data_IF_569486550713
#
_entry.id   IF_569486550713
#
_cell.length_a   1.000
_cell.length_b   1.000
_cell.length_c   1.000
_cell.angle_alpha   90.00
_cell.angle_beta   90.00
_cell.angle_gamma   90.00
#
_symmetry.space_group_name_H-M   'P 1'
#
loop_
_entity.id
_entity.type
_entity.pdbx_description
1 polymer ?
#
# COMPACT_ATOMS: atom_id res chain seq x y z
N UNK A 1 20.43 0.03 -47.15
CA UNK A 1 18.76 -0.67 -47.18
C UNK A 1 18.87 0.06 -45.31
N UNK A 2 18.87 1.86 -45.62
CA UNK A 2 18.22 2.64 -44.37
C UNK A 2 16.83 2.66 -44.21
N UNK A 3 16.59 2.10 -43.06
CA UNK A 3 14.84 2.28 -42.82
C UNK A 3 15.07 3.14 -41.08
N UNK A 4 15.60 3.83 -40.82
CA UNK A 4 15.24 4.39 -39.42
C UNK A 4 13.91 5.19 -39.38
N UNK A 5 13.18 4.34 -38.35
CA UNK A 5 11.77 4.88 -38.10
C UNK A 5 11.95 6.35 -37.00
N UNK A 6 11.09 7.80 -37.78
CA UNK A 6 11.37 8.62 -36.66
C UNK A 6 9.60 9.07 -36.53
N UNK A 7 9.61 9.24 -35.44
CA UNK A 7 8.50 10.14 -34.91
C UNK A 7 8.31 11.83 -35.12
N UNK A 8 7.58 12.47 -35.67
CA UNK A 8 7.26 13.35 -35.92
C UNK A 8 5.80 14.24 -35.58
N UNK A 9 5.58 15.01 -34.76
CA UNK A 9 4.78 15.68 -33.96
C UNK A 9 4.16 16.85 -35.27
N UNK A 10 2.83 16.71 -35.92
CA UNK A 10 2.05 17.91 -36.38
C UNK A 10 1.09 17.84 -36.03
N UNK A 11 0.43 19.35 -35.16
CA UNK A 11 -0.91 19.90 -34.69
C UNK A 11 -2.15 19.38 -35.38
N UNK A 12 -2.49 18.43 -34.57
CA UNK A 12 -4.15 18.31 -35.05
C UNK A 12 -4.20 16.95 -34.26
N UNK A 13 -4.65 17.25 -32.71
CA UNK A 13 -5.13 15.77 -31.91
C UNK A 13 -5.18 14.41 -32.63
N UNK A 14 -4.09 13.76 -33.13
CA UNK A 14 -3.40 12.24 -33.22
C UNK A 14 -2.34 11.65 -33.21
N UNK A 15 -2.41 10.74 -33.17
CA UNK A 15 -0.95 10.08 -32.85
C UNK A 15 -1.01 9.62 -34.13
N UNK A 16 0.52 9.46 -34.46
CA UNK A 16 0.39 9.10 -36.35
C UNK A 16 1.49 8.24 -36.30
N UNK A 17 1.54 6.65 -37.00
CA UNK A 17 3.07 6.03 -37.02
C UNK A 17 2.90 6.20 -38.12
N UNK A 18 4.13 5.84 -38.68
CA UNK A 18 4.94 5.40 -40.47
C UNK A 18 5.91 4.35 -39.85
N UNK A 19 5.26 3.69 -41.40
CA UNK A 19 5.85 2.02 -41.05
C UNK A 19 5.81 2.17 -42.95
N UNK A 20 7.31 1.34 -43.45
CA UNK A 20 7.63 0.81 -44.82
C UNK A 20 6.71 2.42 -45.92
N UNK A 21 6.80 3.65 -45.39
CA UNK A 21 5.97 4.56 -46.35
C UNK A 21 4.89 4.81 -46.09
N UNK A 22 3.82 3.75 -45.00
CA UNK A 22 2.58 4.47 -44.63
C UNK A 22 1.96 4.85 -43.68
N UNK A 23 1.41 5.79 -43.59
CA UNK A 23 1.27 6.85 -42.44
C UNK A 23 -0.23 6.11 -41.94
N UNK A 24 0.12 5.72 -40.28
CA UNK A 24 -1.11 5.06 -39.69
C UNK A 24 -1.94 6.04 -38.76
N UNK A 25 -3.26 6.50 -38.63
CA UNK A 25 -3.70 6.97 -37.86
C UNK A 25 -4.15 6.21 -36.27
N UNK A 26 -3.49 6.29 -35.42
CA UNK A 26 -3.90 5.85 -33.95
C UNK A 26 -5.22 6.62 -33.53
N UNK A 27 -6.26 6.53 -33.90
CA UNK A 27 -7.69 6.86 -33.28
C UNK A 27 -7.67 6.90 -31.57
N UNK A 28 -7.68 8.10 -30.95
CA UNK A 28 -8.17 7.82 -30.14
C UNK A 28 -9.35 8.02 -28.88
N UNK A 29 -10.44 7.68 -30.19
CA UNK A 29 -11.64 7.33 -29.37
C UNK A 29 -13.09 6.03 -30.11
N UNK A 30 -12.51 5.25 -29.29
CA UNK A 30 -13.88 3.79 -29.35
C UNK A 30 -12.46 2.69 -29.85
N UNK A 31 -11.83 2.34 -29.53
CA UNK A 31 -10.92 0.99 -29.01
C UNK A 31 -10.60 0.67 -27.63
N UNK A 32 -11.79 0.04 -27.05
CA UNK A 32 -11.09 -1.00 -26.20
C UNK A 32 -10.31 -1.78 -26.21
N UNK A 33 -8.95 -1.82 -25.80
CA UNK A 33 -8.01 -2.66 -26.44
C UNK A 33 -8.69 -4.02 -26.03
N UNK A 34 -8.72 -5.14 -26.77
CA UNK A 34 -9.37 -6.15 -27.10
C UNK A 34 -7.96 -6.99 -25.89
N UNK A 35 -8.21 -6.79 -24.65
CA UNK A 35 -7.02 -7.48 -23.71
C UNK A 35 -7.32 -8.98 -24.14
N UNK A 36 -6.72 -9.72 -25.19
CA UNK A 36 -6.97 -11.31 -24.82
C UNK A 36 -6.05 -12.03 -23.65
N UNK A 37 -6.63 -12.05 -22.85
CA UNK A 37 -5.98 -13.04 -21.72
C UNK A 37 -6.41 -14.50 -21.38
N UNK A 38 -5.63 -14.99 -21.59
CA UNK A 38 -5.73 -16.48 -21.57
C UNK A 38 -6.20 -17.14 -20.52
N UNK A 39 -6.42 -16.61 -19.12
CA UNK A 39 -7.17 -17.25 -18.11
C UNK A 39 -7.27 -16.56 -17.27
N UNK A 40 -7.74 -14.84 -17.24
CA UNK A 40 -8.05 -13.72 -16.49
C UNK A 40 -9.24 -12.51 -17.19
N UNK A 41 -10.25 -13.10 -16.62
CA UNK A 41 -11.59 -12.44 -17.00
C UNK A 41 -11.53 -10.83 -17.29
N UNK A 42 -11.28 -10.01 -18.01
CA UNK A 42 -11.64 -9.10 -18.19
C UNK A 42 -12.48 -8.24 -18.48
N UNK A 43 -13.93 -8.64 -18.78
CA UNK A 43 -14.91 -8.55 -19.04
C UNK A 43 -15.87 -8.11 -17.87
N UNK A 44 -15.50 -9.02 -16.77
CA UNK A 44 -16.54 -9.33 -15.29
C UNK A 44 -15.68 -9.17 -14.63
N UNK A 45 -14.78 -7.75 -14.26
CA UNK A 45 -13.86 -7.40 -13.54
C UNK A 45 -14.97 -6.93 -12.13
N UNK A 46 -13.88 -6.74 -10.74
CA UNK A 46 -14.18 -6.45 -9.85
C UNK A 46 -13.96 -5.21 -9.32
N UNK A 47 -13.89 -3.84 -9.52
CA UNK A 47 -13.58 -3.12 -9.10
C UNK A 47 -13.62 -2.53 -7.66
N UNK A 48 -12.75 -2.37 -6.63
CA UNK A 48 -12.89 -1.84 -5.73
C UNK A 48 -12.25 -0.17 -5.98
N UNK A 49 -13.37 0.78 -5.19
CA UNK A 49 -12.95 2.52 -5.86
C UNK A 49 -13.34 3.26 -4.59
N UNK A 50 -12.43 4.16 -4.17
CA UNK A 50 -12.57 5.12 -2.87
C UNK A 50 -12.54 6.56 -3.38
N UNK A 51 -12.45 7.52 -2.76
CA UNK A 51 -12.27 8.73 -2.87
C UNK A 51 -10.41 8.76 -3.44
N UNK A 52 -10.91 9.94 -4.45
CA UNK A 52 -9.71 10.96 -5.01
C UNK A 52 -8.72 10.99 -3.74
N UNK A 53 -7.46 11.14 -4.17
CA UNK A 53 -6.18 11.67 -3.09
C UNK A 53 -6.06 10.72 -1.59
N UNK A 54 -6.43 9.95 -1.66
CA UNK A 54 -6.32 9.03 -0.69
C UNK A 54 -5.43 8.30 -0.93
N UNK A 55 -4.63 7.66 -2.24
CA UNK A 55 -3.92 6.93 -2.71
C UNK A 55 -4.67 5.75 -2.15
N UNK A 56 -5.46 5.44 -2.15
CA UNK A 56 -6.17 3.73 -1.99
C UNK A 56 -5.75 2.92 -3.46
N UNK A 57 -5.36 1.93 -2.96
CA UNK A 57 -4.71 1.25 -3.71
C UNK A 57 -3.18 0.92 -3.87
N UNK A 58 -2.50 1.69 -3.16
CA UNK A 58 -0.89 1.98 -3.29
C UNK A 58 -0.15 0.81 -2.32
N UNK A 59 -1.00 -0.13 -1.42
CA UNK A 59 -0.41 -1.58 -1.26
C UNK A 59 -2.31 -2.14 -1.13
N UNK A 60 -1.59 -3.50 -1.45
CA UNK A 60 -3.05 -4.91 -1.59
C UNK A 60 -2.69 -6.08 -1.16
N UNK A 61 -3.51 -6.61 -0.34
CA UNK A 61 -3.19 -8.09 0.14
C UNK A 61 -4.09 -8.83 -0.02
N UNK A 62 -4.33 -9.93 -0.19
CA UNK A 62 -5.40 -10.84 -0.23
C UNK A 62 -5.26 -11.88 1.31
N UNK A 63 -6.28 -11.90 2.13
CA UNK A 63 -6.47 -12.45 2.86
C UNK A 63 -8.12 -13.09 3.33
N UNK A 64 -8.04 -14.27 3.88
CA UNK A 64 -8.73 -15.59 4.03
C UNK A 64 -8.98 -15.33 5.75
N UNK A 65 -10.10 -15.52 6.01
CA UNK A 65 -10.65 -15.90 7.84
C UNK A 65 -11.34 -16.73 7.71
N UNK A 66 -12.74 -16.85 8.50
CA UNK A 66 -13.68 -17.42 8.84
C UNK A 66 -15.20 -17.28 8.55
N UNK A 67 -15.15 -15.37 8.52
CA UNK A 67 -16.08 -14.49 7.96
C UNK A 67 -15.65 -14.06 5.98
N UNK A 68 -14.85 -14.78 5.20
CA UNK A 68 -15.00 -14.74 4.11
C UNK A 68 -13.61 -14.59 3.64
N UNK A 69 -13.33 -14.20 2.44
CA UNK A 69 -12.08 -13.92 1.31
C UNK A 69 -12.49 -12.63 1.75
N UNK A 70 -11.30 -11.77 1.98
CA UNK A 70 -11.11 -9.99 1.98
C UNK A 70 -9.53 -9.68 0.87
N UNK A 71 -9.76 -8.37 0.18
CA UNK A 71 -8.95 -7.79 0.16
C UNK A 71 -8.76 -6.70 0.81
N UNK A 72 -7.56 -6.62 1.27
CA UNK A 72 -6.85 -5.51 2.05
C UNK A 72 -6.29 -4.19 1.65
N UNK A 73 -6.65 -2.88 1.46
CA UNK A 73 -6.08 -2.16 0.33
C UNK A 73 -5.85 -0.70 1.42
N UNK A 74 -4.59 -0.23 0.92
CA UNK A 74 -3.97 0.52 1.54
C UNK A 74 -4.30 1.94 1.13
N UNK A 75 -4.24 2.98 1.92
CA UNK A 75 -4.51 4.21 1.51
C UNK A 75 -3.74 5.45 2.49
N UNK A 76 -2.50 5.63 1.71
CA UNK A 76 -1.60 6.31 3.22
C UNK A 76 -1.92 7.63 3.28
N UNK A 77 -2.36 8.58 2.16
CA UNK A 77 -3.07 9.74 2.35
C UNK A 77 -4.45 10.07 3.04
N UNK A 78 -5.18 9.02 3.40
CA UNK A 78 -6.32 8.46 3.91
C UNK A 78 -6.33 9.86 5.45
N UNK A 79 -7.19 10.35 6.11
CA UNK A 79 -7.73 11.04 7.29
C UNK A 79 -8.20 10.31 8.16
N UNK A 80 -8.92 9.36 7.55
CA UNK A 80 -9.20 8.10 8.40
C UNK A 80 -8.67 8.10 9.16
N UNK A 81 -9.28 8.03 11.05
CA UNK A 81 -8.18 8.37 12.61
C UNK A 81 -9.58 8.08 13.53
N UNK A 82 -8.99 7.68 14.52
CA UNK A 82 -9.66 7.81 15.93
C UNK A 82 -9.54 9.04 16.47
N UNK A 83 -8.71 9.94 15.94
CA UNK A 83 -8.42 11.51 17.31
C UNK A 83 -8.47 12.89 15.92
N UNK A 84 -9.28 13.57 16.02
CA UNK A 84 -9.49 14.81 15.14
C UNK A 84 -8.01 15.49 15.52
N UNK A 85 -7.06 15.08 16.26
CA UNK A 85 -5.54 15.88 16.24
C UNK A 85 -4.28 15.11 15.35
N UNK A 86 -5.13 14.23 14.52
CA UNK A 86 -3.93 13.11 13.83
C UNK A 86 -4.04 13.71 12.34
N UNK A 87 -3.51 14.23 11.75
CA UNK A 87 -3.23 14.99 10.59
C UNK A 87 -2.86 13.68 9.40
N UNK A 88 -3.65 13.11 8.72
CA UNK A 88 -3.57 12.44 6.94
C UNK A 88 -2.59 11.56 7.73
N UNK A 89 -2.82 10.28 8.80
CA UNK A 89 -2.07 9.13 8.99
C UNK A 89 -1.74 7.92 8.14
N UNK A 90 -3.09 8.03 6.77
CA UNK A 90 -2.90 7.05 6.21
C UNK A 90 -4.43 5.88 7.13
N UNK A 91 -4.40 5.07 6.03
CA UNK A 91 -5.75 3.83 6.60
C UNK A 91 -5.29 2.49 5.72
N UNK A 92 -5.90 1.80 5.88
CA UNK A 92 -6.74 0.58 5.34
C UNK A 92 -7.47 0.08 4.84
N UNK A 93 -8.32 -0.38 3.97
CA UNK A 93 -9.81 -0.97 4.15
C UNK A 93 -9.30 -2.23 3.73
N UNK A 94 -10.92 -3.01 4.57
CA UNK A 94 -10.92 -4.28 4.53
C UNK A 94 -12.14 -4.65 3.19
N UNK A 95 -12.03 -4.64 2.44
CA UNK A 95 -13.32 -5.02 1.52
C UNK A 95 -13.40 -6.59 1.19
N UNK A 96 -14.80 -7.17 1.20
CA UNK A 96 -15.05 -8.14 1.01
C UNK A 96 -15.34 -8.72 -0.15
N UNK A 97 -14.65 -9.84 -0.64
CA UNK A 97 -14.43 -10.36 -1.98
C UNK A 97 -16.70 -11.48 -1.97
N UNK A 98 -17.23 -10.21 -2.10
CA UNK A 98 -18.58 -11.01 -2.11
C UNK A 98 -19.07 -10.06 -3.14
N UNK A 99 -19.28 -11.10 -4.41
CA UNK A 99 -20.21 -10.52 -5.94
C UNK A 99 -21.68 -10.45 -5.79
N UNK A 100 -21.79 -10.97 -4.48
CA UNK A 100 -23.51 -10.31 -4.75
C UNK A 100 -23.87 -8.84 -3.68
N UNK A 101 -23.20 -8.64 -3.43
CA UNK A 101 -23.10 -7.05 -2.17
C UNK A 101 -22.66 -6.18 -2.87
N UNK A 102 -22.98 -4.51 -2.55
CA UNK A 102 -22.78 -3.41 -3.14
C UNK A 102 -21.76 -2.93 -1.97
N UNK A 103 -21.69 -3.54 -0.78
CA UNK A 103 -21.08 -3.10 -0.01
C UNK A 103 -19.36 -3.39 -0.28
N UNK A 104 -18.86 -1.86 -0.71
CA UNK A 104 -17.42 -3.06 -1.41
C UNK A 104 -15.98 -2.79 -0.21
N UNK A 105 -16.12 -1.83 0.61
CA UNK A 105 -14.77 -1.87 1.25
C UNK A 105 -14.99 -0.78 2.43
N UNK A 106 -14.98 -0.92 3.71
CA UNK A 106 -14.90 -0.21 5.03
C UNK A 106 -13.25 -0.20 5.88
N UNK A 107 -13.04 1.10 6.48
CA UNK A 107 -11.28 1.45 7.03
C UNK A 107 -11.49 0.43 8.36
N UNK A 108 -10.12 0.28 8.39
CA UNK A 108 -9.91 -0.57 9.63
C UNK A 108 -9.07 0.10 10.72
N UNK A 109 -9.90 0.16 11.53
CA UNK A 109 -9.68 0.82 13.01
C UNK A 109 -8.33 0.55 13.22
N UNK A 110 -7.18 0.61 13.69
CA UNK A 110 -5.83 0.36 14.10
C UNK A 110 -5.28 1.16 14.85
N UNK A 111 -5.35 0.84 16.33
CA UNK A 111 -5.38 1.31 17.81
C UNK A 111 -4.39 0.88 18.46
N UNK A 112 -2.96 0.82 18.73
CA UNK A 112 -2.27 0.95 19.71
C UNK A 112 -2.25 0.54 21.56
N UNK A 113 -2.42 -0.54 22.09
CA UNK A 113 -2.46 -0.35 23.95
C UNK A 113 -1.95 0.73 24.49
N UNK A 114 -0.57 1.05 24.05
CA UNK A 114 -0.22 2.24 24.18
C UNK A 114 0.03 3.61 23.95
N UNK A 115 -1.18 4.19 23.31
CA UNK A 115 -1.74 5.17 22.96
C UNK A 115 -2.59 5.99 24.05
N UNK A 116 -2.88 5.68 25.14
CA UNK A 116 -3.23 6.36 26.64
C UNK A 116 -2.75 7.66 26.61
N UNK A 117 -1.21 7.24 26.77
CA UNK A 117 -0.38 8.59 27.10
C UNK A 117 1.10 8.98 26.52
N UNK A 118 1.08 8.34 25.19
CA UNK A 118 1.58 9.11 24.01
C UNK A 118 1.33 10.34 23.37
N UNK A 119 2.03 11.46 23.11
CA UNK A 119 1.76 12.75 22.20
C UNK A 119 1.69 11.79 20.54
N UNK A 120 0.30 12.08 19.99
CA UNK A 120 -0.14 11.44 19.13
C UNK A 120 1.04 12.37 17.65
N UNK A 121 1.97 13.10 17.74
CA UNK A 121 2.29 14.03 17.01
C UNK A 121 3.46 13.00 16.06
N UNK A 122 3.77 11.46 16.46
CA UNK A 122 3.93 10.83 15.79
C UNK A 122 3.87 10.18 14.52
N UNK A 123 2.13 10.34 14.43
CA UNK A 123 1.04 9.57 13.66
C UNK A 123 0.73 10.67 12.45
N UNK A 124 0.87 11.92 12.55
CA UNK A 124 0.84 12.74 11.37
C UNK A 124 1.78 12.09 10.23
N UNK A 125 0.89 12.55 9.00
CA UNK A 125 1.55 11.73 7.72
C UNK A 125 2.25 10.83 7.91
N UNK A 126 2.06 9.98 8.88
CA UNK A 126 2.80 8.61 8.95
C UNK A 126 3.06 7.29 7.59
N UNK A 127 2.06 7.62 6.63
CA UNK A 127 1.79 6.75 5.89
C UNK A 127 1.63 5.44 5.79
N UNK A 128 0.77 5.44 7.21
CA UNK A 128 0.00 4.14 7.70
C UNK A 128 -0.51 3.39 6.16
N UNK A 129 -0.47 1.98 6.42
CA UNK A 129 -1.10 1.35 4.87
C UNK A 129 -0.18 1.20 3.67
N UNK A 130 1.32 1.75 3.86
CA UNK A 130 1.90 1.89 2.48
C UNK A 130 2.87 0.72 2.57
N UNK A 131 2.82 0.30 3.52
CA UNK A 131 3.49 -1.83 2.73
C UNK A 131 2.00 -2.61 3.90
N UNK A 132 1.96 -3.49 3.62
CA UNK A 132 1.09 -4.93 4.16
C UNK A 132 1.97 -6.09 3.57
N UNK A 133 1.99 -7.13 4.93
CA UNK A 133 2.06 -8.80 4.45
C UNK A 133 1.55 -9.14 5.31
N UNK A 134 0.77 -10.30 4.86
CA UNK A 134 0.31 -11.84 5.38
C UNK A 134 1.53 -12.51 6.01
N UNK A 135 1.41 -12.50 7.07
CA UNK A 135 1.77 -13.71 7.89
C UNK A 135 1.32 -14.52 8.95
N UNK A 136 1.59 -15.66 8.48
CA UNK A 136 0.69 -16.95 9.06
C UNK A 136 -0.87 -16.34 9.24
N UNK A 137 -2.01 -16.53 10.47
CA UNK A 137 -2.95 -15.44 10.69
C UNK A 137 -3.11 -14.42 10.81
N UNK A 138 -2.15 -13.75 10.50
CA UNK A 138 -2.03 -12.32 10.81
C UNK A 138 -1.60 -11.32 9.72
N UNK A 139 -1.75 -9.71 9.62
CA UNK A 139 -0.85 -8.86 8.79
C UNK A 139 -0.34 -8.16 9.41
N UNK A 140 0.92 -7.89 8.39
CA UNK A 140 1.66 -7.08 9.01
C UNK A 140 1.49 -5.58 8.28
N UNK A 141 1.19 -4.36 9.21
CA UNK A 141 0.88 -3.33 8.32
C UNK A 141 1.65 -2.09 8.50
N UNK A 142 2.22 -1.53 7.60
CA UNK A 142 3.56 -0.46 8.58
C UNK A 142 3.08 0.99 7.37
N UNK A 143 3.80 1.85 8.95
CA UNK A 143 3.88 3.63 9.23
C UNK A 143 5.03 3.96 8.28
N UNK A 144 5.81 4.08 7.61
CA UNK A 144 7.19 4.31 7.12
C UNK A 144 7.74 5.31 7.57
N UNK A 145 7.06 6.50 7.68
CA UNK A 145 7.07 7.93 7.96
C UNK A 145 6.86 7.86 9.51
N UNK A 146 6.32 7.17 10.44
CA UNK A 146 5.99 7.15 11.83
C UNK A 146 7.22 7.82 12.55
N UNK A 147 7.42 9.07 13.18
CA UNK A 147 8.05 9.29 13.72
C UNK A 147 8.26 9.56 15.20
N UNK A 148 9.65 8.95 15.84
CA UNK A 148 9.68 8.86 17.42
C UNK A 148 10.14 10.34 17.72
N UNK A 149 9.54 10.43 18.61
CA UNK A 149 9.79 11.97 19.32
C UNK A 149 10.96 11.68 20.37
N UNK A 150 11.19 12.91 20.94
CA UNK A 150 12.60 12.95 21.81
C UNK A 150 12.99 14.53 21.94
N UNK A 151 11.77 15.38 23.08
CA UNK A 151 12.54 16.66 23.38
C UNK A 151 11.80 17.22 21.93
N UNK A 152 12.61 17.94 21.33
CA UNK A 152 12.62 18.81 20.13
C UNK A 152 12.82 17.82 19.04
N UNK A 153 13.59 17.26 18.73
CA UNK A 153 13.93 16.51 17.71
C UNK A 153 12.94 15.20 17.60
N UNK A 154 12.45 14.87 16.40
CA UNK A 154 12.03 13.70 15.45
C UNK A 154 12.21 12.91 14.70
N UNK A 155 12.76 11.66 14.77
CA UNK A 155 13.45 11.02 13.87
C UNK A 155 12.28 9.83 13.00
N UNK A 156 12.20 9.79 11.80
CA UNK A 156 11.25 8.94 10.85
C UNK A 156 11.89 7.57 11.06
N UNK A 157 11.55 6.97 12.55
CA UNK A 157 12.05 5.75 12.49
C UNK A 157 11.19 4.57 11.94
N UNK A 158 9.75 4.72 11.52
CA UNK A 158 9.15 3.88 10.96
C UNK A 158 8.56 2.89 12.07
N UNK A 159 7.05 2.35 11.49
CA UNK A 159 6.32 1.42 12.80
C UNK A 159 5.54 0.22 11.76
N UNK A 160 5.35 -1.09 12.47
CA UNK A 160 4.42 -1.74 12.25
C UNK A 160 3.80 -2.25 13.09
N UNK A 161 2.65 -2.89 12.60
CA UNK A 161 1.40 -3.09 13.34
C UNK A 161 0.62 -4.42 13.07
N UNK A 162 0.63 -5.33 13.91
CA UNK A 162 0.57 -6.76 13.79
C UNK A 162 -1.18 -6.57 13.93
N UNK A 163 -1.77 -7.24 13.37
CA UNK A 163 -2.70 -7.03 13.21
C UNK A 163 -3.74 -8.46 12.56
N UNK A 164 -4.66 -9.36 13.94
CA UNK A 164 -5.06 -10.34 14.13
C UNK A 164 -5.52 -10.90 12.91
N UNK A 165 -6.07 -12.32 12.54
CA UNK A 165 -7.42 -12.80 11.39
C UNK A 165 -8.74 -12.58 11.48
N UNK A 166 -9.15 -11.93 13.02
CA UNK A 166 -10.67 -11.19 13.15
C UNK A 166 -11.01 -9.66 12.34
N UNK A 167 -9.59 -9.44 11.92
CA UNK A 167 -10.10 -8.07 11.06
C UNK A 167 -11.10 -6.86 11.96
N UNK A 168 -10.82 -6.94 13.32
CA UNK A 168 -11.63 -6.43 13.97
C UNK A 168 -11.11 -5.00 14.66
N UNK A 169 -11.81 -4.61 15.80
CA UNK A 169 -11.47 -3.35 16.42
C UNK A 169 -10.30 -3.96 17.48
N UNK A 170 -9.23 -4.29 17.08
CA UNK A 170 -7.93 -4.86 17.64
C UNK A 170 -6.65 -3.97 18.57
N UNK A 171 -6.48 -4.24 19.36
CA UNK A 171 -5.07 -3.63 19.73
C UNK A 171 -3.76 -4.47 19.32
N UNK A 172 -3.31 -3.97 18.14
CA UNK A 172 -2.04 -4.30 17.53
C UNK A 172 -1.35 -4.08 18.32
N UNK A 173 -0.32 -5.03 18.37
CA UNK A 173 1.34 -4.70 19.04
C UNK A 173 2.32 -4.13 18.04
N UNK A 174 2.72 -3.26 18.55
CA UNK A 174 3.57 -2.08 17.68
C UNK A 174 4.98 -3.22 17.64
N UNK A 175 5.29 -3.23 16.76
CA UNK A 175 6.60 -3.71 16.23
C UNK A 175 7.69 -2.52 16.14
N UNK A 176 8.65 -1.88 17.21
CA UNK A 176 9.38 -0.56 16.57
C UNK A 176 10.74 -1.50 16.53
N UNK A 177 11.22 -1.77 15.27
CA UNK A 177 12.12 -2.51 15.38
C UNK A 177 13.63 -2.17 15.70
N UNK A 178 13.78 -0.73 15.70
CA UNK A 178 15.18 -0.05 16.16
C UNK A 178 14.48 0.79 17.32
N UNK A 179 15.41 0.57 18.29
CA UNK A 179 15.49 1.85 19.69
C UNK A 179 16.49 2.11 19.94
N UNK A 180 16.90 3.46 19.85
CA UNK A 180 17.85 4.55 20.59
C UNK A 180 19.58 3.84 20.25
N UNK A 181 19.66 3.33 19.18
CA UNK A 181 21.19 2.94 18.84
C UNK A 181 21.44 4.64 17.61
N UNK A 182 22.88 4.54 17.49
CA UNK A 182 23.52 5.57 16.81
C UNK A 182 23.08 4.49 15.54
N UNK A 183 22.69 5.68 14.64
CA UNK A 183 22.89 4.93 12.80
C UNK A 183 21.46 5.08 12.62
N UNK A 184 20.16 4.71 13.63
CA UNK A 184 18.92 4.19 13.32
C UNK A 184 17.65 5.49 13.50
N UNK A 185 18.52 6.84 13.16
CA UNK A 185 17.72 8.03 12.95
C UNK A 185 17.18 7.54 11.53
N UNK A 186 16.04 8.42 10.94
CA UNK A 186 15.28 7.95 9.86
C UNK A 186 15.38 6.77 9.41
N UNK A 187 15.62 5.66 10.19
CA UNK A 187 15.10 4.35 9.58
C UNK A 187 14.02 3.61 8.48
N UNK A 188 13.09 4.74 8.30
CA UNK A 188 12.04 4.35 7.31
C UNK A 188 11.70 2.79 7.07
N UNK A 189 11.71 2.15 8.78
CA UNK A 189 11.45 1.10 9.00
C UNK A 189 10.02 0.30 8.53
N UNK A 190 9.94 -0.69 7.58
CA UNK A 190 8.24 -0.96 6.98
C UNK A 190 7.90 -0.29 5.56
N UNK A 191 8.84 0.55 4.85
CA UNK A 191 9.12 0.90 3.71
C UNK A 191 8.56 -0.53 2.79
N UNK A 192 9.55 -1.33 2.92
CA UNK A 192 8.83 -2.55 2.09
C UNK A 192 8.89 -3.68 3.37
N UNK A 193 8.02 -4.53 2.54
CA UNK A 193 7.83 -5.99 3.64
C UNK A 193 7.57 -7.25 2.56
N UNK A 194 8.13 -8.22 2.76
CA UNK A 194 7.90 -9.28 1.76
C UNK A 194 8.13 -10.56 2.93
N UNK A 195 6.54 -11.48 3.15
CA UNK A 195 6.63 -12.52 3.30
C UNK A 195 7.78 -13.62 2.65
N UNK A 196 8.29 -14.50 3.60
CA UNK A 196 9.18 -15.66 3.27
C UNK A 196 8.58 -16.92 4.48
N UNK A 197 8.19 -18.06 3.52
CA UNK A 197 8.17 -19.19 4.01
C UNK A 197 9.42 -19.68 3.81
N UNK A 198 9.83 -20.10 5.56
CA UNK A 198 10.68 -20.74 5.72
C UNK A 198 10.64 -22.40 5.61
N UNK A 199 11.03 -23.22 4.41
CA UNK A 199 10.94 -24.35 3.63
C UNK A 199 11.00 -25.51 4.83
N UNK A 200 12.35 -25.25 5.93
CA UNK A 200 12.34 -26.26 7.23
C UNK A 200 11.41 -26.30 8.16
N UNK A 201 10.52 -25.52 8.33
CA UNK A 201 9.78 -25.10 9.55
C UNK A 201 8.51 -24.61 10.01
N UNK A 202 7.57 -24.57 8.37
CA UNK A 202 5.83 -24.16 8.17
C UNK A 202 5.95 -22.72 8.96
N UNK A 203 7.06 -22.17 9.62
CA UNK A 203 7.34 -20.38 10.06
C UNK A 203 6.71 -19.93 8.90
N UNK A 204 6.34 -18.47 8.69
CA UNK A 204 6.56 -17.91 8.24
C UNK A 204 7.23 -16.52 8.74
N UNK A 205 7.81 -16.08 7.99
CA UNK A 205 8.59 -14.86 8.46
C UNK A 205 8.65 -13.61 7.49
N UNK A 206 8.78 -12.56 7.98
CA UNK A 206 8.38 -11.50 7.24
C UNK A 206 9.89 -10.62 7.31
N UNK A 207 10.44 -10.19 5.98
CA UNK A 207 11.24 -9.41 5.75
C UNK A 207 10.57 -8.42 5.53
N UNK A 208 11.93 -6.98 6.46
CA UNK A 208 11.36 -5.87 6.55
C UNK A 208 12.51 -4.60 6.08
N UNK A 209 12.26 -3.96 5.22
CA UNK A 209 12.96 -3.04 4.68
C UNK A 209 13.45 -1.99 5.52
N UNK A 210 14.24 -1.37 5.43
CA UNK A 210 14.53 0.21 6.54
C UNK A 210 15.75 1.44 5.71
N UNK A 211 15.02 1.68 4.56
CA UNK A 211 16.19 2.45 3.13
C UNK A 211 16.82 3.63 4.36
N UNK A 212 16.95 3.94 5.13
CA UNK A 212 17.53 5.31 5.91
C UNK A 212 18.42 4.87 7.22
N UNK A 213 18.68 3.02 6.99
CA UNK A 213 19.38 2.91 8.17
C UNK A 213 20.69 3.35 7.87
N UNK A 214 22.05 3.49 8.65
CA UNK A 214 23.47 4.33 8.62
C UNK A 214 23.54 4.85 7.78
N UNK A 215 22.82 5.93 7.58
CA UNK A 215 23.03 7.29 6.82
C UNK A 215 22.65 6.63 5.52
N UNK A 216 21.17 5.95 4.55
CA UNK A 216 20.99 5.57 3.52
C UNK A 216 21.99 4.99 2.93
N UNK A 217 22.87 3.58 3.96
CA UNK A 217 23.84 2.45 2.93
C UNK A 217 23.01 1.43 2.80
#
# INVERSE_FOLDING_TARGET
>A
MNGGSHASWILNDGWWITHAGNEYLLSERDKRFDVQSFNIDTDNVVTLKEESDKYFGYSVVMFNNQDGNWVLVGAPKDTFTYSNEIKTPGSVYKCKVDLTTQEKCSPLMIRTIEDRNITHRGEDHQLLGASMAVFNDSILICAPLWKMMKGNVSDSVGRCFNVDKSLGLYQSTIFSLFTNESGNSNALAGFSLSPKELQDTQRKTVLIGAPGLHHWK
#
